data_IF_150257675630
#
_entry.id   IF_150257675630
#
_cell.length_a   1.000
_cell.length_b   1.000
_cell.length_c   1.000
_cell.angle_alpha   90.00
_cell.angle_beta   90.00
_cell.angle_gamma   90.00
#
_symmetry.space_group_name_H-M   'P 1'
#
loop_
_entity.id
_entity.type
_entity.pdbx_description
1 polymer ?
#
# COMPACT_ATOMS: atom_id res chain seq x y z
N UNK A 1 16.59 13.69 -5.75
CA UNK A 1 15.58 13.55 -4.98
C UNK A 1 14.52 12.47 -4.46
N UNK A 2 14.51 11.53 -5.77
CA UNK A 2 13.76 10.09 -5.09
C UNK A 2 14.69 9.08 -4.46
N UNK A 3 16.09 9.06 -4.47
CA UNK A 3 16.86 8.68 -3.51
C UNK A 3 16.91 9.51 -2.12
N UNK A 4 16.71 10.13 -1.97
CA UNK A 4 16.76 11.47 -0.95
C UNK A 4 15.26 10.80 0.19
N UNK A 5 14.16 11.01 -0.55
CA UNK A 5 13.22 10.65 -0.06
C UNK A 5 12.44 11.72 1.04
N UNK A 6 13.02 13.04 1.17
CA UNK A 6 12.67 13.85 2.30
C UNK A 6 11.48 13.51 2.31
N UNK A 7 11.31 14.00 3.39
CA UNK A 7 10.28 14.47 4.80
C UNK A 7 9.10 15.93 4.02
N UNK A 8 10.20 16.82 4.49
CA UNK A 8 8.92 18.11 3.27
C UNK A 8 10.25 18.26 1.79
N UNK A 9 9.50 18.44 0.75
CA UNK A 9 10.10 19.01 -0.59
C UNK A 9 9.38 20.31 -1.00
N UNK A 10 9.97 21.35 -0.80
CA UNK A 10 9.91 22.37 -1.59
C UNK A 10 10.61 22.92 -3.04
N UNK A 11 9.02 22.67 -4.42
CA UNK A 11 9.48 22.27 -6.06
C UNK A 11 9.47 24.12 -6.20
N UNK A 12 10.47 25.19 -6.33
CA UNK A 12 10.94 26.38 -6.66
C UNK A 12 11.47 26.50 -8.63
N UNK A 13 11.17 25.72 -8.94
CA UNK A 13 11.68 25.96 -10.54
C UNK A 13 10.46 26.53 -11.85
N UNK A 14 11.02 26.43 -12.61
CA UNK A 14 9.80 26.87 -13.56
C UNK A 14 9.25 25.29 -13.77
N UNK A 15 8.08 25.66 -14.67
CA UNK A 15 7.35 24.64 -14.47
C UNK A 15 7.73 23.74 -13.30
N UNK A 16 6.86 24.17 -12.39
CA UNK A 16 7.14 23.50 -10.81
C UNK A 16 6.20 22.23 -10.67
N UNK A 17 5.28 22.51 -11.31
CA UNK A 17 3.89 21.16 -11.56
C UNK A 17 4.56 20.39 -12.05
N UNK A 18 5.07 20.57 -13.49
CA UNK A 18 5.71 19.00 -14.46
C UNK A 18 6.69 18.45 -13.22
N UNK A 19 7.56 19.65 -13.02
CA UNK A 19 8.69 18.93 -12.35
C UNK A 19 8.21 17.78 -10.76
N UNK A 20 6.81 18.05 -10.14
CA UNK A 20 6.79 17.48 -9.48
C UNK A 20 5.87 16.37 -9.88
N UNK A 21 5.65 16.08 -10.90
CA UNK A 21 5.06 14.71 -11.70
C UNK A 21 5.77 13.81 -11.45
N UNK A 22 7.24 14.37 -11.29
CA UNK A 22 8.42 13.25 -11.73
C UNK A 22 8.93 12.64 -10.26
N UNK A 23 8.40 13.41 -8.91
CA UNK A 23 8.77 12.85 -7.38
C UNK A 23 8.07 11.62 -7.50
N UNK A 24 8.50 10.65 -6.73
CA UNK A 24 8.45 9.72 -6.33
C UNK A 24 7.81 9.26 -4.70
N UNK A 25 8.89 9.67 -4.30
CA UNK A 25 9.36 9.60 -2.83
C UNK A 25 9.75 10.52 -2.01
N UNK A 26 8.47 11.45 -1.49
CA UNK A 26 8.60 12.75 -0.29
C UNK A 26 7.42 12.26 0.56
N UNK A 27 7.15 12.90 1.80
CA UNK A 27 6.41 13.06 2.53
C UNK A 27 5.55 14.10 2.28
N UNK A 28 5.84 14.98 2.10
CA UNK A 28 4.89 16.25 1.71
C UNK A 28 5.89 16.91 -0.01
N UNK A 29 5.10 17.44 -0.63
CA UNK A 29 5.90 18.25 -2.05
C UNK A 29 5.07 19.15 -1.89
N UNK A 30 5.85 20.76 -1.35
CA UNK A 30 5.41 21.84 -1.98
C UNK A 30 5.56 22.63 -3.20
N UNK A 31 4.62 22.97 -4.17
CA UNK A 31 4.91 23.31 -5.58
C UNK A 31 4.76 24.96 -5.60
N UNK A 32 6.36 25.14 -6.13
CA UNK A 32 5.64 26.87 -6.25
C UNK A 32 6.42 28.09 -5.73
N UNK A 33 6.46 28.95 -5.12
CA UNK A 33 6.33 30.07 -4.67
C UNK A 33 5.31 30.54 -4.10
N UNK A 34 4.60 29.86 -4.11
CA UNK A 34 3.35 30.67 -3.26
C UNK A 34 2.92 29.05 -2.51
N UNK A 35 3.60 28.26 -2.12
CA UNK A 35 3.41 26.98 -1.43
C UNK A 35 4.27 26.72 -0.53
N UNK A 36 5.04 27.86 0.70
CA UNK A 36 5.61 27.41 1.51
C UNK A 36 5.09 26.10 2.84
N UNK A 37 6.00 25.27 3.05
CA UNK A 37 6.03 24.24 4.36
C UNK A 37 4.67 24.42 5.49
N UNK A 38 5.10 25.84 5.66
CA UNK A 38 4.31 26.57 7.10
C UNK A 38 2.44 25.98 6.49
N UNK A 39 2.07 26.39 5.33
CA UNK A 39 0.60 26.25 4.93
C UNK A 39 0.37 24.47 5.17
N UNK A 40 1.17 23.94 4.92
CA UNK A 40 0.59 22.53 4.91
C UNK A 40 0.90 22.04 6.29
N UNK A 41 1.30 22.40 7.25
CA UNK A 41 1.28 22.25 8.86
C UNK A 41 -0.16 22.86 9.59
N UNK A 42 -0.12 23.88 8.68
CA UNK A 42 -1.54 24.71 9.51
C UNK A 42 -2.93 25.09 9.06
N UNK A 43 -2.63 25.06 7.64
CA UNK A 43 -3.95 25.38 7.24
C UNK A 43 -4.66 25.14 5.78
N UNK A 44 -3.58 23.89 4.98
CA UNK A 44 -4.56 23.58 3.98
C UNK A 44 -4.97 22.26 4.25
N UNK A 45 -5.30 21.64 5.32
CA UNK A 45 -6.00 20.34 5.38
C UNK A 45 -4.95 19.18 5.07
N UNK A 46 -3.78 19.25 4.63
CA UNK A 46 -3.01 18.16 4.69
C UNK A 46 -2.43 17.82 6.34
N UNK A 47 -1.72 16.85 6.48
CA UNK A 47 -1.38 16.29 8.00
C UNK A 47 -0.15 16.71 7.59
N UNK A 48 0.67 17.02 9.07
CA UNK A 48 1.67 17.28 9.19
C UNK A 48 2.83 16.40 9.65
N UNK A 49 2.63 14.87 10.09
CA UNK A 49 2.90 13.90 10.52
C UNK A 49 3.05 13.13 9.04
N UNK A 50 4.37 12.95 8.93
CA UNK A 50 4.91 12.59 8.17
C UNK A 50 6.17 11.83 7.84
N UNK A 51 6.70 11.08 7.38
CA UNK A 51 7.72 9.92 7.08
C UNK A 51 8.97 10.56 6.90
N UNK A 52 9.69 10.49 8.05
CA UNK A 52 10.88 11.00 8.60
C UNK A 52 12.31 9.99 8.02
N UNK A 53 13.17 10.86 7.49
CA UNK A 53 14.65 10.07 7.36
C UNK A 53 14.68 8.86 6.53
N UNK A 54 13.91 9.45 5.33
CA UNK A 54 14.21 8.77 4.06
C UNK A 54 13.20 7.67 4.28
N UNK A 55 12.16 7.16 4.84
CA UNK A 55 10.76 6.07 5.18
C UNK A 55 9.61 6.30 3.86
N UNK A 56 9.75 8.00 3.56
CA UNK A 56 9.06 8.53 2.41
C UNK A 56 8.75 7.36 1.29
N UNK A 57 9.82 5.86 0.95
CA UNK A 57 10.33 5.65 -0.03
C UNK A 57 8.87 4.29 0.18
N UNK A 58 8.68 3.97 1.55
CA UNK A 58 7.54 3.31 1.79
C UNK A 58 6.14 3.58 2.47
N UNK A 59 6.26 4.82 2.81
CA UNK A 59 5.73 5.17 3.87
C UNK A 59 4.99 6.50 3.21
N UNK A 60 3.96 7.19 4.02
CA UNK A 60 3.28 7.98 3.80
C UNK A 60 2.66 9.02 5.30
N UNK A 61 2.44 10.31 4.54
CA UNK A 61 1.85 11.00 5.46
C UNK A 61 0.39 10.43 6.39
N UNK A 62 0.27 10.69 7.61
CA UNK A 62 -0.94 9.98 8.11
C UNK A 62 -1.86 10.44 7.44
N UNK A 63 -3.23 9.56 7.55
CA UNK A 63 -4.38 9.94 6.73
C UNK A 63 -5.57 9.39 7.37
N UNK A 64 -6.63 9.12 6.69
CA UNK A 64 -7.74 8.87 7.61
C UNK A 64 -7.41 7.26 6.86
N UNK A 65 -6.66 6.73 6.08
CA UNK A 65 -6.92 5.14 5.80
C UNK A 65 -6.00 4.83 7.21
N UNK A 66 -5.09 5.06 7.67
CA UNK A 66 -4.16 4.56 8.60
C UNK A 66 -5.37 4.38 9.76
N UNK A 67 -6.74 4.62 9.82
CA UNK A 67 -7.65 4.24 10.77
C UNK A 67 -8.60 3.54 10.28
N UNK A 68 -8.41 3.31 9.18
CA UNK A 68 -9.32 2.16 8.18
C UNK A 68 -8.87 0.19 8.05
N UNK A 69 -9.45 -0.55 8.49
CA UNK A 69 -9.47 -2.00 8.02
C UNK A 69 -10.03 -2.62 7.02
N UNK A 70 -9.21 -3.02 6.44
CA UNK A 70 -9.53 -3.70 5.48
C UNK A 70 -9.48 -5.38 6.01
N UNK A 71 -10.93 -5.95 5.46
CA UNK A 71 -11.27 -7.41 5.86
C UNK A 71 -11.88 -8.70 4.30
N UNK A 72 -10.82 -9.47 4.25
CA UNK A 72 -11.12 -10.30 2.89
C UNK A 72 -12.25 -11.10 3.24
N UNK A 73 -13.29 -10.83 2.80
CA UNK A 73 -14.42 -11.52 2.84
C UNK A 73 -14.27 -12.67 1.31
N UNK A 74 -14.24 -14.58 1.75
CA UNK A 74 -14.54 -15.40 0.86
C UNK A 74 -15.33 -16.06 0.95
N UNK A 75 -16.10 -16.59 0.35
CA UNK A 75 -17.44 -17.03 -0.19
C UNK A 75 -16.75 -18.23 -1.15
N UNK A 76 -16.93 -19.59 -1.43
CA UNK A 76 -17.05 -20.47 -2.15
C UNK A 76 -17.92 -21.24 -2.66
N UNK A 77 -18.59 -21.59 -3.47
CA UNK A 77 -19.72 -22.28 -3.87
C UNK A 77 -18.93 -24.42 -3.82
N UNK A 78 -19.48 -25.19 -4.02
CA UNK A 78 -19.13 -26.63 -4.42
C UNK A 78 -18.49 -26.60 -6.00
N UNK A 79 -19.13 -25.75 -6.55
CA UNK A 79 -18.29 -26.11 -8.14
C UNK A 79 -17.19 -25.20 -8.32
N UNK A 80 -17.01 -24.22 -7.34
CA UNK A 80 -16.05 -23.76 -7.40
C UNK A 80 -14.89 -23.97 -6.96
N UNK A 81 -15.20 -24.59 -5.69
CA UNK A 81 -14.49 -25.32 -4.67
C UNK A 81 -13.55 -26.61 -5.59
N UNK A 82 -14.79 -27.23 -5.75
CA UNK A 82 -14.09 -29.03 -6.63
C UNK A 82 -12.94 -28.08 -8.13
N UNK A 83 -13.14 -27.34 -8.78
CA UNK A 83 -12.21 -26.13 -9.53
C UNK A 83 -10.87 -26.22 -9.06
N UNK A 84 -10.94 -25.04 -7.86
CA UNK A 84 -9.54 -24.44 -7.31
C UNK A 84 -8.89 -26.11 -6.53
N UNK A 85 -9.77 -26.90 -5.50
CA UNK A 85 -8.92 -27.85 -4.82
C UNK A 85 -8.03 -28.21 -5.32
N UNK A 86 -7.68 -29.09 -6.20
CA UNK A 86 -6.56 -29.80 -7.08
C UNK A 86 -5.47 -28.90 -7.05
N UNK A 87 -5.41 -27.40 -7.41
CA UNK A 87 -4.25 -26.81 -7.53
C UNK A 87 -3.54 -26.19 -5.83
N UNK A 88 -4.80 -26.31 -4.87
CA UNK A 88 -4.50 -25.76 -3.80
C UNK A 88 -3.43 -26.93 -3.02
N UNK A 89 -4.15 -27.87 -2.92
CA UNK A 89 -3.37 -29.25 -3.04
C UNK A 89 -1.38 -29.38 -3.62
N UNK A 90 -1.83 -29.22 -4.62
CA UNK A 90 -0.14 -29.05 -5.47
C UNK A 90 0.73 -28.15 -5.06
N UNK A 91 -0.10 -26.89 -3.97
CA UNK A 91 0.97 -25.95 -3.89
C UNK A 91 1.39 -26.10 -2.32
N UNK A 92 0.34 -26.53 -1.70
CA UNK A 92 0.33 -26.53 -0.12
C UNK A 92 1.88 -28.18 -0.36
N UNK A 93 1.55 -29.25 -1.25
CA UNK A 93 2.09 -30.15 -0.74
C UNK A 93 3.87 -29.45 -0.75
N UNK A 94 4.05 -28.84 -2.16
CA UNK A 94 5.20 -28.18 -2.83
C UNK A 94 5.89 -27.34 -1.57
N UNK A 95 5.15 -26.56 -0.60
CA UNK A 95 5.20 -26.10 0.34
C UNK A 95 5.76 -26.67 1.37
N UNK A 96 5.03 -27.94 1.48
CA UNK A 96 5.58 -28.92 2.86
C UNK A 96 4.24 -28.86 3.98
N UNK A 97 3.18 -27.99 3.24
CA UNK A 97 1.97 -27.70 4.08
C UNK A 97 1.22 -28.83 4.71
N UNK A 98 1.46 -29.58 4.58
CA UNK A 98 0.53 -30.77 4.94
C UNK A 98 -1.17 -30.66 5.61
N UNK A 99 -1.14 -29.91 6.59
CA UNK A 99 -2.16 -29.48 7.03
C UNK A 99 -3.52 -28.60 5.92
N UNK A 100 -2.56 -27.84 5.40
CA UNK A 100 -3.79 -27.16 4.06
C UNK A 100 -4.08 -27.95 2.94
N UNK A 101 -3.20 -28.66 2.74
CA UNK A 101 -3.44 -29.89 1.52
C UNK A 101 -4.86 -31.08 2.61
N UNK A 102 -4.57 -31.26 3.34
CA UNK A 102 -5.39 -31.89 4.26
C UNK A 102 -6.86 -31.33 4.34
N UNK A 103 -6.89 -30.08 4.36
CA UNK A 103 -8.20 -29.36 4.91
C UNK A 103 -9.12 -29.22 3.61
N UNK A 104 -8.22 -29.28 2.62
CA UNK A 104 -8.85 -29.54 1.14
C UNK A 104 -9.37 -30.56 1.12
N UNK A 105 -8.27 -31.65 0.80
CA UNK A 105 -8.53 -33.17 0.59
C UNK A 105 -10.04 -33.45 1.38
N UNK A 106 -10.27 -33.33 3.06
CA UNK A 106 -11.49 -34.09 3.76
C UNK A 106 -13.18 -33.37 2.86
N UNK A 107 -12.68 -32.17 2.07
CA UNK A 107 -13.71 -31.52 1.98
C UNK A 107 -14.55 -31.50 0.67
N UNK A 108 -13.57 -32.58 -0.06
CA UNK A 108 -13.90 -33.09 -1.41
C UNK A 108 -14.33 -34.14 -1.15
N UNK A 109 -14.29 -35.17 -0.32
CA UNK A 109 -15.08 -36.94 0.53
C UNK A 109 -15.89 -36.80 0.78
N UNK A 110 -16.46 -34.90 1.30
CA UNK A 110 -18.05 -35.24 1.61
C UNK A 110 -18.91 -34.91 0.40
N UNK A 111 -19.51 -35.97 0.29
CA UNK A 111 -20.40 -35.85 -0.42
C UNK A 111 -21.73 -35.38 -0.52
#
# INVERSE_FOLDING_TARGET
MNELSPEHLEVMVKRSGKFAERIRNAGSIFVGEWSPEALGDYVVGTNHTLPTSGTARFGSALSVYDFLRFSNVIEVDKKAFNTLAPHVRVLAEAEGLVGHAESVRVRQEKR
#
